data_IF_424377104171
#
_entry.id   IF_424377104171
#
_cell.length_a   1.000
_cell.length_b   1.000
_cell.length_c   1.000
_cell.angle_alpha   90.00
_cell.angle_beta   90.00
_cell.angle_gamma   90.00
#
_symmetry.space_group_name_H-M   'P 1'
#
loop_
_entity.id
_entity.type
_entity.pdbx_description
1 polymer ?
#
# COMPACT_ATOMS: atom_id res chain seq x y z
N UNK A 1 -40.15 17.19 -46.19
CA UNK A 1 -40.99 16.95 -44.75
C UNK A 1 -39.78 16.93 -43.88
N UNK A 2 -40.05 18.21 -43.00
CA UNK A 2 -39.11 18.47 -41.71
C UNK A 2 -39.31 18.20 -40.29
N UNK A 3 -38.24 16.86 -40.03
CA UNK A 3 -38.71 16.60 -38.52
C UNK A 3 -38.49 17.95 -37.43
N UNK A 4 -39.00 17.74 -36.71
CA UNK A 4 -38.48 18.96 -35.87
C UNK A 4 -38.06 18.08 -34.24
N UNK A 5 -37.39 18.52 -34.06
CA UNK A 5 -36.87 17.91 -32.65
C UNK A 5 -37.23 19.01 -31.16
N UNK A 6 -37.69 18.38 -30.27
CA UNK A 6 -38.31 19.41 -29.09
C UNK A 6 -36.91 18.54 -28.04
N UNK A 7 -36.64 19.58 -27.56
CA UNK A 7 -35.36 19.72 -26.43
C UNK A 7 -36.43 19.34 -25.18
N UNK A 8 -36.06 18.54 -24.58
CA UNK A 8 -36.40 18.19 -22.69
C UNK A 8 -35.86 19.79 -21.80
N UNK A 9 -36.96 20.10 -20.89
CA UNK A 9 -36.95 21.14 -20.26
C UNK A 9 -36.70 20.90 -18.99
N UNK A 10 -34.59 21.30 -18.56
CA UNK A 10 -34.01 21.37 -17.70
C UNK A 10 -35.17 22.05 -16.41
N UNK A 11 -35.58 20.99 -15.27
CA UNK A 11 -36.07 20.95 -14.06
C UNK A 11 -34.41 21.31 -12.57
N UNK A 12 -34.74 22.84 -12.32
CA UNK A 12 -33.94 22.93 -11.44
C UNK A 12 -34.77 22.38 -10.19
N UNK A 13 -34.34 21.64 -9.18
CA UNK A 13 -34.84 21.42 -7.84
C UNK A 13 -33.34 21.63 -6.96
N UNK A 14 -34.20 22.73 -6.15
CA UNK A 14 -33.80 23.94 -5.01
C UNK A 14 -33.95 22.90 -3.84
N UNK A 15 -32.79 22.55 -3.23
CA UNK A 15 -33.23 21.87 -2.46
C UNK A 15 -32.90 22.81 -1.18
N UNK A 16 -33.67 22.90 0.37
CA UNK A 16 -33.20 23.39 1.57
C UNK A 16 -32.06 23.33 2.54
N UNK A 17 -31.20 24.42 2.60
CA UNK A 17 -30.12 23.60 3.71
C UNK A 17 -30.91 24.07 5.35
N UNK A 18 -30.98 22.75 5.90
CA UNK A 18 -31.59 22.95 7.23
C UNK A 18 -29.98 22.86 8.21
N UNK A 19 -30.15 24.44 8.89
CA UNK A 19 -29.30 24.74 9.48
C UNK A 19 -29.58 24.45 10.96
N UNK A 20 -28.70 22.96 11.75
CA UNK A 20 -29.03 22.49 12.72
C UNK A 20 -28.25 23.63 14.33
N UNK A 21 -28.60 24.30 15.21
CA UNK A 21 -27.47 25.08 15.85
C UNK A 21 -27.04 24.04 16.80
N UNK A 22 -25.64 24.32 17.08
CA UNK A 22 -24.53 23.50 17.61
C UNK A 22 -24.73 24.01 19.22
N UNK A 23 -25.30 23.29 20.18
CA UNK A 23 -25.01 23.46 21.32
C UNK A 23 -23.62 23.36 22.44
N UNK A 24 -23.55 24.17 22.22
CA UNK A 24 -21.73 24.98 23.40
C UNK A 24 -22.42 24.08 24.91
N UNK A 25 -21.59 23.13 25.36
CA UNK A 25 -22.14 22.80 26.66
C UNK A 25 -20.77 22.74 27.31
N UNK A 26 -20.31 24.26 28.12
CA UNK A 26 -19.61 24.28 29.14
C UNK A 26 -19.62 23.79 30.45
N UNK A 27 -18.50 22.67 30.73
CA UNK A 27 -18.67 21.72 31.46
C UNK A 27 -17.19 22.05 32.70
N UNK A 28 -17.11 23.06 33.25
CA UNK A 28 -15.75 22.97 34.71
C UNK A 28 -16.25 22.18 35.43
N UNK A 29 -15.12 21.18 35.96
CA UNK A 29 -14.87 20.36 36.79
C UNK A 29 -13.82 20.43 37.06
N UNK A 30 -13.11 21.55 38.66
CA UNK A 30 -11.85 21.08 39.07
C UNK A 30 -12.19 20.23 40.41
N UNK A 31 -11.42 19.37 40.38
CA UNK A 31 -11.33 18.65 42.43
C UNK A 31 -9.86 18.22 42.30
N UNK A 32 -9.07 19.05 43.05
CA UNK A 32 -7.97 18.91 43.68
C UNK A 32 -7.90 17.76 44.54
N UNK A 33 -6.70 16.47 44.08
CA UNK A 33 -6.43 15.90 44.84
C UNK A 33 -4.98 15.13 45.15
N UNK A 34 -4.29 15.53 46.39
CA UNK A 34 -3.00 15.05 46.59
C UNK A 34 -1.75 14.35 45.87
N UNK A 35 -0.71 15.12 45.84
CA UNK A 35 0.55 14.38 45.51
C UNK A 35 1.01 13.35 46.05
N UNK A 36 1.25 12.10 46.14
CA UNK A 36 1.83 11.16 46.75
C UNK A 36 3.03 10.67 45.88
N UNK A 37 4.37 10.62 46.04
CA UNK A 37 5.64 10.05 45.23
C UNK A 37 5.90 8.99 45.75
N UNK A 38 5.73 7.82 45.13
CA UNK A 38 6.31 6.76 45.16
C UNK A 38 5.69 5.43 44.03
N UNK A 39 5.43 5.14 42.72
CA UNK A 39 5.69 4.23 42.30
C UNK A 39 6.31 4.71 41.00
N UNK A 40 7.77 3.71 40.47
CA UNK A 40 7.91 3.47 39.51
C UNK A 40 7.45 2.83 38.55
N UNK A 41 6.43 3.29 37.31
CA UNK A 41 5.60 2.68 36.68
C UNK A 41 7.29 2.37 35.59
N UNK A 42 7.61 1.33 35.42
CA UNK A 42 8.28 1.19 33.94
C UNK A 42 7.77 1.11 32.90
N UNK A 43 7.08 2.17 32.14
CA UNK A 43 6.64 2.44 30.86
C UNK A 43 7.56 1.77 29.67
N UNK A 44 7.49 0.59 29.18
CA UNK A 44 7.82 -0.07 28.06
C UNK A 44 7.03 0.56 27.25
N UNK A 45 7.50 2.33 26.53
CA UNK A 45 7.07 2.57 24.96
C UNK A 45 7.23 1.27 24.26
N UNK A 46 6.60 0.73 23.80
CA UNK A 46 6.36 -0.29 22.48
C UNK A 46 6.47 1.23 21.41
N UNK A 47 7.66 1.22 20.88
CA UNK A 47 8.52 2.03 19.81
C UNK A 47 8.15 1.12 18.56
N UNK A 48 7.12 0.76 18.41
CA UNK A 48 6.32 0.20 16.92
C UNK A 48 6.14 0.60 15.51
N UNK A 49 7.36 1.50 15.61
CA UNK A 49 7.11 2.24 14.26
C UNK A 49 8.35 2.59 13.68
N UNK A 50 9.43 1.58 14.11
CA UNK A 50 10.65 1.78 12.74
C UNK A 50 10.28 0.60 12.03
N UNK A 51 9.87 0.86 10.60
CA UNK A 51 10.17 0.41 9.80
C UNK A 51 11.72 -0.09 9.70
N UNK A 52 11.79 -1.05 9.18
CA UNK A 52 13.34 -1.94 8.97
C UNK A 52 13.87 -1.57 7.87
N UNK A 53 14.44 -0.64 7.98
CA UNK A 53 15.04 -0.07 6.58
C UNK A 53 16.44 -0.90 5.62
N UNK A 54 16.65 -1.88 6.50
CA UNK A 54 17.62 -3.12 6.08
C UNK A 54 17.25 -4.01 4.86
N UNK A 55 16.20 -3.74 5.18
CA UNK A 55 15.06 -4.55 3.65
C UNK A 55 14.32 -3.47 2.42
N UNK A 56 15.16 -2.13 2.77
CA UNK A 56 14.66 -1.22 1.47
C UNK A 56 15.70 -0.68 1.04
N UNK A 57 16.01 -0.77 -0.55
CA UNK A 57 16.48 0.35 -1.33
C UNK A 57 15.45 1.34 -2.05
N UNK A 58 15.47 2.01 -1.91
CA UNK A 58 15.01 3.30 -2.84
C UNK A 58 16.01 3.72 -3.68
N UNK A 59 15.52 3.57 -5.19
CA UNK A 59 16.55 3.82 -6.07
C UNK A 59 15.37 5.35 -6.59
N UNK A 60 16.59 6.53 -6.47
CA UNK A 60 16.38 7.47 -6.71
C UNK A 60 16.73 8.10 -7.49
N UNK A 61 17.02 7.71 -9.07
CA UNK A 61 17.32 7.99 -10.10
C UNK A 61 16.11 7.55 -11.63
N UNK A 62 16.42 8.82 -12.40
CA UNK A 62 15.80 9.61 -13.33
C UNK A 62 15.24 8.22 -14.60
N UNK A 63 17.00 8.07 -14.70
CA UNK A 63 16.91 6.83 -16.05
C UNK A 63 16.02 5.90 -15.33
N UNK A 64 16.01 5.49 -13.66
CA UNK A 64 14.98 4.19 -13.34
C UNK A 64 13.83 4.70 -13.38
N UNK A 65 13.66 6.32 -12.94
CA UNK A 65 11.94 6.68 -13.27
C UNK A 65 11.66 6.49 -14.11
N UNK A 66 12.32 6.88 -15.39
CA UNK A 66 11.72 6.81 -16.70
C UNK A 66 11.87 5.36 -17.26
N UNK A 67 12.52 4.41 -17.32
CA UNK A 67 12.09 2.66 -17.51
C UNK A 67 10.60 2.31 -16.90
N UNK A 68 10.41 2.85 -15.65
CA UNK A 68 9.37 2.21 -14.93
C UNK A 68 8.08 2.93 -15.09
N UNK A 69 8.20 4.45 -15.08
CA UNK A 69 6.83 4.91 -15.20
C UNK A 69 6.53 5.94 -16.67
N UNK A 70 7.60 6.02 -17.55
CA UNK A 70 7.70 6.64 -18.95
C UNK A 70 7.30 8.29 -18.64
N UNK A 71 6.81 8.65 -17.33
CA UNK A 71 6.72 10.03 -17.49
C UNK A 71 6.84 10.29 -16.02
N UNK A 72 6.82 11.34 -15.48
CA UNK A 72 6.51 11.98 -14.27
C UNK A 72 8.12 12.77 -13.73
N UNK A 73 8.46 13.39 -12.94
CA UNK A 73 9.67 13.60 -12.02
C UNK A 73 10.06 12.70 -10.93
N UNK A 74 11.40 12.12 -11.20
CA UNK A 74 11.68 11.87 -9.46
C UNK A 74 11.46 12.65 -8.20
N UNK A 75 10.92 12.07 -7.48
CA UNK A 75 10.81 12.43 -6.39
C UNK A 75 11.21 11.67 -5.00
N UNK A 76 11.53 12.40 -3.73
CA UNK A 76 11.77 11.57 -2.62
C UNK A 76 10.48 11.11 -1.54
N UNK A 77 11.29 9.99 -0.96
CA UNK A 77 10.09 9.44 0.11
C UNK A 77 10.62 9.51 1.58
N UNK A 78 9.47 10.49 2.05
CA UNK A 78 9.52 10.95 3.90
C UNK A 78 9.10 9.42 4.31
N UNK A 79 9.74 9.57 5.90
CA UNK A 79 9.30 8.40 6.72
C UNK A 79 7.92 8.18 6.87
N UNK A 80 7.21 9.40 6.50
CA UNK A 80 5.63 9.19 6.46
C UNK A 80 4.91 8.49 4.89
N UNK A 81 5.36 8.67 3.85
CA UNK A 81 5.49 8.14 3.02
C UNK A 81 5.98 6.64 2.93
N UNK A 82 6.87 6.19 3.81
CA UNK A 82 7.08 4.75 4.04
C UNK A 82 6.03 3.71 4.40
N UNK A 83 5.28 4.36 5.13
CA UNK A 83 4.69 3.85 6.76
C UNK A 83 3.33 4.01 5.63
N UNK A 84 2.82 4.51 5.04
CA UNK A 84 2.06 4.65 4.02
C UNK A 84 1.71 3.68 2.80
N UNK A 85 3.15 3.38 2.20
CA UNK A 85 3.34 2.22 0.92
C UNK A 85 3.07 1.14 2.24
N UNK A 86 3.62 0.94 2.93
CA UNK A 86 3.20 -0.51 3.93
C UNK A 86 2.00 -0.88 4.32
N UNK A 87 0.99 0.07 4.23
CA UNK A 87 -0.09 0.32 4.82
C UNK A 87 -0.66 -0.21 3.53
N UNK A 88 -0.94 -0.26 2.42
CA UNK A 88 -1.34 0.06 1.08
C UNK A 88 -1.14 -1.47 0.35
N UNK A 89 0.49 -1.52 0.74
CA UNK A 89 1.31 -2.81 0.49
C UNK A 89 0.32 -4.00 1.09
N UNK A 90 0.39 -3.75 2.74
CA UNK A 90 -0.12 -4.83 3.50
C UNK A 90 -1.70 -4.79 2.73
N UNK A 91 -2.07 -3.93 2.84
CA UNK A 91 -4.10 -4.58 2.21
C UNK A 91 -3.90 -5.34 0.71
N UNK A 92 -3.13 -4.84 0.12
CA UNK A 92 -2.71 -5.64 -1.09
C UNK A 92 -2.65 -7.37 -1.19
N UNK A 93 -1.49 -7.23 -0.58
CA UNK A 93 -1.47 -8.58 -0.36
C UNK A 93 -2.00 -9.65 0.81
N UNK A 94 -2.56 -9.30 1.72
CA UNK A 94 -4.08 -9.66 2.14
C UNK A 94 -4.90 -9.89 1.59
N UNK A 95 -5.25 -9.25 0.31
CA UNK A 95 -6.76 -9.23 -0.68
C UNK A 95 -6.40 -10.61 -1.32
N UNK A 96 -4.60 -10.86 -2.07
CA UNK A 96 -4.00 -11.50 -2.80
C UNK A 96 -4.33 -12.74 -1.86
N UNK A 97 -3.79 -12.66 -0.56
CA UNK A 97 -3.39 -14.12 0.10
C UNK A 97 -5.22 -14.97 0.28
N UNK A 98 -5.92 -13.63 0.56
CA UNK A 98 -7.48 -14.72 0.29
C UNK A 98 -8.05 -15.36 -0.86
N UNK A 99 -7.78 -15.05 -1.90
CA UNK A 99 -7.75 -15.55 -2.88
C UNK A 99 -6.89 -16.84 -3.41
N UNK A 100 -5.60 -16.88 -2.59
CA UNK A 100 -4.96 -17.52 -3.44
C UNK A 100 -5.21 -18.84 -2.20
N UNK A 101 -5.75 -18.62 -0.45
CA UNK A 101 -6.10 -19.81 0.34
C UNK A 101 -7.07 -20.07 -0.75
N UNK A 102 -7.76 -20.11 -1.19
CA UNK A 102 -9.56 -20.58 -1.72
C UNK A 102 -8.85 -21.31 -2.94
N UNK A 103 -7.48 -20.51 -3.33
CA UNK A 103 -6.91 -22.16 -4.83
C UNK A 103 -6.43 -23.28 -4.12
N UNK A 104 -5.34 -22.94 -3.09
CA UNK A 104 -4.72 -23.80 -2.64
C UNK A 104 -5.31 -24.78 -1.93
N UNK A 105 -6.78 -24.73 -1.51
CA UNK A 105 -7.88 -25.37 -0.95
C UNK A 105 -8.36 -25.54 -1.67
N UNK A 106 -8.55 -25.86 -2.78
CA UNK A 106 -9.65 -26.49 -3.88
C UNK A 106 -8.41 -27.14 -4.28
N UNK A 107 -7.39 -26.86 -4.78
CA UNK A 107 -6.30 -27.80 -5.70
C UNK A 107 -6.27 -28.69 -4.59
N UNK A 108 -5.87 -28.92 -3.06
CA UNK A 108 -5.53 -29.92 -2.00
C UNK A 108 -6.64 -30.71 -1.79
N UNK A 109 -7.96 -29.98 -1.96
CA UNK A 109 -9.51 -30.63 -2.20
C UNK A 109 -9.17 -32.03 -3.52
N UNK A 110 -9.19 -31.01 -4.46
CA UNK A 110 -9.32 -32.33 -5.53
C UNK A 110 -8.10 -33.03 -6.02
N UNK A 111 -6.42 -33.39 -5.67
CA UNK A 111 -5.86 -33.44 -5.44
C UNK A 111 -5.41 -34.20 -3.99
N UNK A 112 -5.36 -35.12 -2.91
CA UNK A 112 -5.23 -34.86 -1.77
C UNK A 112 -3.92 -35.36 -1.68
N UNK A 113 -3.02 -36.24 -2.38
CA UNK A 113 -2.22 -36.63 -2.28
C UNK A 113 -0.79 -35.89 -2.94
N UNK A 114 -0.98 -35.03 -3.48
CA UNK A 114 -0.08 -34.17 -4.63
C UNK A 114 0.40 -33.45 -3.54
N UNK A 115 2.08 -33.26 -3.66
CA UNK A 115 2.39 -32.30 -2.66
C UNK A 115 2.51 -30.67 -2.83
N UNK A 116 1.73 -30.53 -2.83
CA UNK A 116 1.35 -28.78 -2.75
C UNK A 116 2.09 -28.23 -1.24
N UNK A 117 2.64 -27.33 -1.36
CA UNK A 117 3.02 -26.45 -0.66
C UNK A 117 2.10 -25.16 0.15
N UNK A 118 1.63 -24.91 1.05
CA UNK A 118 0.88 -23.62 1.21
C UNK A 118 1.45 -22.08 1.02
N UNK A 119 2.90 -22.56 1.39
CA UNK A 119 3.86 -21.62 1.35
C UNK A 119 4.09 -21.08 -0.40
N UNK A 120 3.79 -21.83 -1.11
CA UNK A 120 4.11 -21.67 -2.40
C UNK A 120 2.60 -20.70 -2.94
N UNK A 121 1.55 -20.32 -2.26
CA UNK A 121 0.76 -19.28 -2.53
C UNK A 121 0.53 -18.19 -1.55
N UNK A 122 1.16 -18.08 -0.80
CA UNK A 122 0.54 -17.08 0.27
C UNK A 122 2.28 -16.35 0.56
N UNK A 123 2.17 -14.85 0.41
CA UNK A 123 3.07 -14.33 0.45
C UNK A 123 3.16 -13.83 2.26
N UNK A 124 4.09 -13.81 2.36
CA UNK A 124 4.58 -13.16 4.09
C UNK A 124 5.42 -12.00 3.29
N UNK A 125 5.03 -11.12 3.42
CA UNK A 125 5.77 -9.58 3.50
C UNK A 125 7.36 -9.47 4.13
N UNK A 126 7.07 -10.31 5.73
CA UNK A 126 8.19 -10.23 6.42
C UNK A 126 9.40 -10.53 5.80
N UNK A 127 9.32 -11.12 5.15
CA UNK A 127 10.45 -12.17 4.34
C UNK A 127 10.73 -11.55 2.98
N UNK A 128 10.41 -10.05 2.88
CA UNK A 128 10.34 -9.87 1.32
C UNK A 128 11.74 -8.41 1.54
N UNK A 129 12.73 -8.47 0.49
CA UNK A 129 13.37 -7.01 0.26
C UNK A 129 12.47 -6.35 -0.80
N UNK A 130 12.92 -4.91 -0.41
CA UNK A 130 11.96 -4.03 -1.38
C UNK A 130 12.62 -2.95 -2.42
N UNK A 131 12.23 -2.74 -3.24
CA UNK A 131 12.86 -1.51 -4.10
C UNK A 131 11.87 -1.01 -4.14
N UNK A 132 11.90 0.41 -4.11
CA UNK A 132 10.71 2.23 -4.39
C UNK A 132 11.40 2.59 -5.20
N UNK A 133 10.85 2.97 -6.52
CA UNK A 133 11.04 3.92 -6.97
C UNK A 133 9.76 4.93 -7.54
N UNK A 134 10.12 6.75 -6.89
CA UNK A 134 9.25 7.45 -7.05
C UNK A 134 9.22 7.79 -7.42
N UNK A 135 8.05 8.64 -8.36
CA UNK A 135 7.81 9.68 -8.98
C UNK A 135 6.31 10.44 -8.75
N UNK A 136 6.83 12.19 -8.98
CA UNK A 136 5.62 12.89 -8.74
C UNK A 136 4.96 12.98 -10.70
N UNK A 137 3.89 12.53 -10.63
CA UNK A 137 3.44 12.47 -12.08
C UNK A 137 2.49 13.62 -12.60
N UNK A 138 2.28 14.08 -13.72
CA UNK A 138 1.30 14.81 -14.46
C UNK A 138 0.69 15.57 -13.61
N UNK A 139 -0.07 14.99 -12.86
CA UNK A 139 -1.30 15.41 -11.89
C UNK A 139 -0.57 15.71 -11.02
N UNK A 140 0.80 15.99 -10.16
CA UNK A 140 1.28 16.19 -9.44
C UNK A 140 1.56 15.45 -7.97
N UNK A 141 0.56 14.33 -8.14
CA UNK A 141 0.33 13.12 -7.42
C UNK A 141 1.53 12.43 -7.24
N UNK A 142 1.63 11.65 -5.90
CA UNK A 142 3.02 11.11 -5.70
C UNK A 142 2.60 9.29 -5.93
N UNK A 143 3.83 8.68 -6.79
CA UNK A 143 3.31 7.33 -7.55
C UNK A 143 4.32 6.34 -6.90
N UNK A 144 4.28 5.80 -6.36
CA UNK A 144 5.61 4.66 -6.59
C UNK A 144 5.41 3.10 -7.15
N UNK A 145 6.48 2.69 -7.80
CA UNK A 145 6.67 1.24 -8.02
C UNK A 145 7.05 1.01 -6.62
N UNK A 146 6.90 -0.55 -6.27
CA UNK A 146 7.27 -1.60 -5.28
C UNK A 146 7.46 -2.43 -6.00
N UNK A 147 8.78 -2.84 -5.97
CA UNK A 147 9.28 -4.68 -6.01
C UNK A 147 9.77 -5.45 -4.91
N UNK A 148 8.89 -6.84 -5.27
CA UNK A 148 9.70 -7.45 -3.80
C UNK A 148 9.82 -8.46 -4.22
N UNK A 149 11.27 -9.30 -3.57
CA UNK A 149 11.15 -9.98 -3.82
C UNK A 149 12.26 -10.97 -2.26
N UNK A 150 11.86 -12.42 -2.15
CA UNK A 150 12.06 -13.16 -0.85
C UNK A 150 13.73 -13.94 -1.21
N UNK A 151 13.96 -13.84 -2.28
CA UNK A 151 15.80 -14.11 -2.74
C UNK A 151 16.36 -13.28 -3.72
N UNK A 152 17.74 -13.06 -3.26
CA UNK A 152 18.79 -12.30 -4.26
C UNK A 152 20.18 -13.22 -4.49
N UNK A 153 20.06 -12.69 -5.32
CA UNK A 153 22.05 -13.49 -6.28
C UNK A 153 22.86 -12.36 -5.37
N UNK A 154 22.77 -11.40 -5.32
CA UNK A 154 24.12 -10.51 -5.09
C UNK A 154 23.04 -9.24 -4.27
N UNK A 155 24.29 -7.68 -3.89
CA UNK A 155 23.79 -6.79 -3.36
C UNK A 155 23.38 -5.86 -4.30
N UNK A 156 23.54 -6.25 -5.20
CA UNK A 156 23.14 -5.19 -6.41
C UNK A 156 21.44 -4.71 -7.02
N UNK A 157 20.47 -5.38 -5.86
CA UNK A 157 19.70 -4.85 -5.87
C UNK A 157 19.92 -3.41 -5.16
N UNK A 158 20.46 -3.42 -4.46
CA UNK A 158 20.60 -1.92 -3.22
C UNK A 158 20.74 -0.50 -4.06
N UNK A 159 20.84 -0.55 -5.56
CA UNK A 159 21.54 0.54 -6.50
C UNK A 159 20.64 0.52 -7.92
N UNK A 160 20.71 -0.79 -8.47
CA UNK A 160 19.74 -1.04 -9.53
C UNK A 160 18.69 -1.72 -9.92
N UNK A 161 18.09 -1.83 -10.41
CA UNK A 161 16.91 -2.95 -10.31
C UNK A 161 16.77 -4.05 -10.96
N UNK A 162 16.26 -4.61 -9.64
CA UNK A 162 16.27 -6.34 -9.65
C UNK A 162 15.09 -6.82 -9.86
N UNK A 163 15.01 -7.56 -11.39
CA UNK A 163 14.14 -8.51 -11.98
C UNK A 163 14.47 -9.59 -12.23
N UNK A 164 13.58 -10.84 -12.03
CA UNK A 164 13.44 -12.01 -12.34
C UNK A 164 12.15 -12.36 -13.34
N UNK A 165 12.57 -12.84 -14.04
CA UNK A 165 11.07 -13.37 -14.82
C UNK A 165 10.48 -14.25 -14.59
N UNK A 166 10.58 -15.54 -13.53
CA UNK A 166 9.95 -16.46 -12.71
C UNK A 166 10.23 -16.11 -11.67
N UNK A 167 9.65 -17.75 -10.68
CA UNK A 167 10.19 -17.82 -9.32
C UNK A 167 9.05 -17.68 -8.68
N UNK A 168 7.84 -17.46 -9.19
CA UNK A 168 6.39 -17.69 -8.52
C UNK A 168 6.48 -16.45 -7.66
N UNK A 169 5.52 -16.65 -6.55
CA UNK A 169 4.67 -15.54 -5.39
C UNK A 169 6.65 -15.00 -4.65
N UNK A 170 7.61 -15.38 -4.88
CA UNK A 170 8.93 -14.92 -4.42
C UNK A 170 8.83 -13.66 -5.09
N UNK A 171 8.48 -13.10 -6.27
CA UNK A 171 8.63 -12.09 -6.92
C UNK A 171 7.30 -11.56 -6.94
N UNK A 172 7.31 -10.19 -6.44
CA UNK A 172 5.71 -9.36 -6.95
C UNK A 172 6.08 -8.11 -7.65
N UNK A 173 5.47 -7.07 -8.01
CA UNK A 173 5.63 -6.22 -8.13
C UNK A 173 4.04 -5.46 -7.82
N UNK A 174 3.55 -4.28 -8.05
CA UNK A 174 2.64 -3.18 -8.02
C UNK A 174 3.29 -1.72 -8.47
N UNK A 175 2.39 -1.07 -8.35
CA UNK A 175 2.35 0.49 -8.10
C UNK A 175 1.04 1.20 -7.67
N UNK A 176 1.87 2.36 -6.31
CA UNK A 176 0.95 2.98 -5.39
C UNK A 176 1.22 4.48 -5.79
N UNK A 177 -0.66 4.52 -6.10
CA UNK A 177 -0.52 6.25 -5.97
C UNK A 177 -0.70 6.45 -4.51
N UNK A 178 0.22 7.22 -3.71
CA UNK A 178 -0.03 7.93 -1.94
C UNK A 178 -1.36 8.53 -1.89
N UNK A 179 -1.10 9.77 -2.89
CA UNK A 179 -2.17 10.49 -2.87
C UNK A 179 -3.38 10.15 -2.57
N UNK A 180 -4.01 9.27 -3.66
CA UNK A 180 -5.16 8.46 -3.73
C UNK A 180 -5.61 7.55 -2.71
N UNK A 181 -4.24 6.93 -1.79
CA UNK A 181 -4.19 5.35 -1.18
C UNK A 181 -4.36 4.08 -1.74
N UNK A 182 -4.01 3.96 -3.14
CA UNK A 182 -4.81 3.01 -4.03
C UNK A 182 -3.55 2.33 -4.84
N UNK A 183 -3.39 1.02 -5.14
CA UNK A 183 -2.56 0.24 -5.53
C UNK A 183 -2.95 0.24 -7.17
N UNK A 184 -2.27 -0.67 -8.19
CA UNK A 184 -2.70 -0.84 -9.30
C UNK A 184 -1.64 -1.75 -9.99
N UNK A 185 -1.19 -2.13 -10.96
CA UNK A 185 -0.56 -3.01 -11.74
C UNK A 185 -0.44 -3.99 -10.60
N UNK A 186 -0.82 -4.86 -10.10
CA UNK A 186 -0.18 -5.73 -9.23
C UNK A 186 -0.02 -7.08 -9.94
N UNK A 187 1.35 -7.60 -9.93
CA UNK A 187 1.78 -9.11 -10.71
C UNK A 187 2.42 -9.45 -9.87
N UNK A 188 1.84 -10.80 -9.54
CA UNK A 188 3.26 -12.05 -9.35
C UNK A 188 3.49 -12.59 -10.41
N UNK A 189 5.04 -13.25 -10.26
CA UNK A 189 5.60 -13.85 -11.18
C UNK A 189 5.04 -15.04 -11.50
N UNK A 190 4.83 -16.17 -12.38
CA UNK A 190 4.75 -16.92 -12.76
C UNK A 190 5.64 -18.24 -12.20
N UNK A 191 5.17 -19.12 -11.77
CA UNK A 191 6.10 -20.71 -11.33
C UNK A 191 6.62 -21.07 -13.20
N UNK A 192 7.90 -21.08 -13.07
CA UNK A 192 8.48 -22.30 -14.41
C UNK A 192 8.33 -23.45 -14.47
#
# INVERSE_FOLDING_TARGET
MAHRQTRPKKMNKTLPILILPFLLIVGCNQSNSEINPNSKKTESKIDSNKTDSSNIAILNNDSISYKIFKEGSTTELSQKNLIEIDSILSECINEHNKKQEIIFNEKKSKNPDFPIKKKNFIIELKNYQRQYVAVKNVRGEKEVWVNCFCATFDDGWKSDIYMVSDGGNCFFELKINIDTKKYYDFMVNGDA
#
